data_IF_059618558038
#
_entry.id   IF_059618558038
#
_cell.length_a   1.000
_cell.length_b   1.000
_cell.length_c   1.000
_cell.angle_alpha   90.00
_cell.angle_beta   90.00
_cell.angle_gamma   90.00
#
_symmetry.space_group_name_H-M   'P 1'
#
loop_
_entity.id
_entity.type
_entity.pdbx_description
1 polymer ?
#
# COMPACT_ATOMS: atom_id res chain seq x y z
N UNK A 1 14.87 -3.56 -8.05
CA UNK A 1 13.69 -3.24 -7.11
C UNK A 1 14.30 -2.95 -5.87
N UNK A 2 13.70 -2.17 -5.03
CA UNK A 2 13.98 -1.82 -3.46
C UNK A 2 12.74 -2.96 -2.56
N UNK A 3 13.35 -3.48 -1.92
CA UNK A 3 12.66 -4.04 -0.74
C UNK A 3 11.35 -3.47 -0.48
N UNK A 4 10.40 -3.64 -0.47
CA UNK A 4 9.29 -3.63 -0.13
C UNK A 4 8.99 -2.66 1.64
N UNK A 5 8.85 -1.76 2.02
CA UNK A 5 8.86 -1.49 3.55
C UNK A 5 7.81 -2.12 4.37
N UNK A 6 8.24 -1.58 5.29
CA UNK A 6 7.37 -2.20 6.49
C UNK A 6 6.01 -1.20 6.82
N UNK A 7 6.42 -0.14 6.55
CA UNK A 7 5.31 1.00 6.36
C UNK A 7 5.28 2.17 5.50
N UNK A 8 4.30 2.22 4.61
CA UNK A 8 4.39 3.30 3.52
C UNK A 8 3.19 4.81 4.00
N UNK A 9 4.26 5.47 3.57
CA UNK A 9 3.20 7.21 3.50
C UNK A 9 2.22 7.50 3.10
N UNK A 10 0.94 7.19 3.78
CA UNK A 10 -0.21 8.28 2.84
C UNK A 10 -0.29 9.57 3.10
N UNK A 11 -0.27 10.42 1.78
CA UNK A 11 -0.51 11.80 1.86
C UNK A 11 -1.26 11.99 0.59
N UNK A 12 -2.87 13.06 1.83
CA UNK A 12 -3.61 13.38 1.40
C UNK A 12 -3.88 14.20 0.55
N UNK A 13 -2.99 15.49 0.68
CA UNK A 13 -2.80 16.70 -0.05
C UNK A 13 -1.63 16.47 -0.55
N UNK A 14 -1.52 16.54 -1.94
CA UNK A 14 -0.16 16.27 -2.83
C UNK A 14 0.63 17.08 -2.39
N UNK A 15 0.34 18.86 -2.32
CA UNK A 15 0.57 19.92 -2.24
C UNK A 15 1.52 20.00 -0.92
N UNK A 16 1.66 18.96 -0.13
CA UNK A 16 2.10 18.98 1.80
C UNK A 16 2.94 17.72 1.55
N UNK A 17 3.73 16.83 0.23
CA UNK A 17 3.82 15.85 -0.09
C UNK A 17 5.62 16.27 -0.08
N UNK A 18 6.26 17.33 -0.38
CA UNK A 18 7.67 17.46 -0.25
C UNK A 18 7.76 17.72 0.86
N UNK A 19 6.96 18.41 1.93
CA UNK A 19 7.48 18.90 3.42
C UNK A 19 6.91 17.20 4.40
N UNK A 20 6.04 16.67 3.80
CA UNK A 20 5.96 15.54 4.92
C UNK A 20 7.28 14.74 4.39
N UNK A 21 7.38 14.30 3.62
CA UNK A 21 8.84 13.98 2.59
C UNK A 21 10.52 14.34 3.49
N UNK A 22 10.30 15.17 3.28
CA UNK A 22 11.71 16.25 4.16
C UNK A 22 12.24 15.60 4.83
N UNK A 23 13.64 15.08 5.32
CA UNK A 23 14.05 14.84 5.82
C UNK A 23 14.34 13.11 6.01
N UNK A 24 13.31 12.22 5.55
CA UNK A 24 13.44 10.67 5.35
C UNK A 24 14.28 10.53 4.14
N UNK A 25 14.94 9.25 4.40
CA UNK A 25 15.07 8.44 3.29
C UNK A 25 13.73 7.94 2.61
N UNK A 26 14.09 8.00 1.37
CA UNK A 26 13.22 7.14 0.52
C UNK A 26 12.78 5.74 0.35
N UNK A 27 11.19 5.78 0.61
CA UNK A 27 10.51 4.88 0.67
C UNK A 27 9.58 4.52 -0.17
N UNK A 28 8.33 3.76 0.36
CA UNK A 28 7.34 3.73 -0.36
C UNK A 28 6.47 5.04 0.03
N UNK A 29 5.65 5.72 -0.99
CA UNK A 29 4.28 6.68 -0.86
C UNK A 29 2.80 6.64 -1.53
N UNK A 30 2.19 6.79 -0.71
CA UNK A 30 0.38 6.85 -1.38
C UNK A 30 0.24 8.35 -1.54
N UNK A 31 0.09 8.93 -2.59
CA UNK A 31 -0.88 9.65 -3.25
C UNK A 31 -2.25 9.60 -3.24
N UNK A 32 -3.03 10.05 -2.48
CA UNK A 32 -4.77 9.95 -2.15
C UNK A 32 -5.76 10.29 -2.61
N UNK A 33 -5.07 11.55 -3.69
CA UNK A 33 -5.71 12.01 -4.52
C UNK A 33 -5.33 13.83 -4.41
N UNK A 34 -6.39 14.28 -4.95
CA UNK A 34 -5.84 15.90 -4.96
C UNK A 34 -6.24 16.39 -6.94
N UNK A 35 -6.14 17.66 -6.71
CA UNK A 35 -6.07 18.31 -8.43
C UNK A 35 -5.06 17.42 -9.35
N UNK A 36 -5.50 16.80 -10.80
CA UNK A 36 -4.27 16.12 -11.33
C UNK A 36 -2.93 16.93 -11.29
N UNK A 37 -3.00 18.26 -11.60
CA UNK A 37 -1.39 19.19 -11.90
C UNK A 37 -0.69 18.79 -10.41
N UNK A 38 -1.42 19.09 -9.05
CA UNK A 38 -1.03 18.74 -7.80
C UNK A 38 -0.29 17.54 -7.75
N UNK A 39 -1.32 16.54 -7.96
CA UNK A 39 -0.66 14.93 -7.88
C UNK A 39 0.64 14.80 -8.90
N UNK A 40 0.18 15.06 -10.47
CA UNK A 40 1.31 14.74 -11.35
C UNK A 40 2.75 15.42 -11.23
N UNK A 41 3.04 16.49 -10.41
CA UNK A 41 3.82 17.39 -9.50
C UNK A 41 4.61 16.83 -8.81
N UNK A 42 3.80 16.30 -7.54
CA UNK A 42 3.98 15.96 -6.53
C UNK A 42 4.61 14.28 -7.33
N UNK A 43 4.10 13.43 -7.79
CA UNK A 43 4.08 12.15 -8.40
C UNK A 43 5.98 12.51 -8.76
N UNK A 44 5.88 13.30 -9.73
CA UNK A 44 6.93 13.61 -10.52
C UNK A 44 8.47 13.79 -10.20
N UNK A 45 7.85 14.53 -8.68
CA UNK A 45 8.83 15.09 -7.92
C UNK A 45 9.46 14.05 -6.72
N UNK A 46 8.56 13.48 -5.95
CA UNK A 46 9.05 12.16 -5.29
C UNK A 46 9.78 11.04 -6.07
N UNK A 47 9.55 10.70 -7.28
CA UNK A 47 10.35 9.36 -8.10
C UNK A 47 11.25 9.89 -8.72
N UNK A 48 11.93 11.00 -8.82
CA UNK A 48 13.21 11.95 -9.15
C UNK A 48 13.83 11.59 -7.80
N UNK A 49 13.46 12.01 -6.84
CA UNK A 49 13.79 12.03 -5.29
C UNK A 49 14.49 10.03 -4.90
N UNK A 50 13.66 9.26 -5.73
CA UNK A 50 13.86 7.87 -5.45
C UNK A 50 12.91 6.84 -4.93
N UNK A 51 11.75 7.69 -4.36
CA UNK A 51 10.63 7.19 -3.43
C UNK A 51 9.76 6.22 -4.93
N UNK A 52 9.27 5.56 -3.91
CA UNK A 52 8.14 4.60 -4.98
C UNK A 52 6.84 4.86 -4.57
N UNK A 53 6.64 5.46 -5.45
CA UNK A 53 5.46 6.24 -5.57
C UNK A 53 3.99 5.52 -6.12
N UNK A 54 2.72 5.72 -5.11
CA UNK A 54 1.23 5.15 -5.87
C UNK A 54 0.57 5.95 -5.77
N UNK A 55 -0.27 6.48 -7.01
CA UNK A 55 -1.36 7.42 -6.67
C UNK A 55 -2.55 6.38 -6.80
N UNK A 56 -3.52 7.29 -6.27
CA UNK A 56 -5.17 6.14 -5.87
C UNK A 56 -5.81 7.21 -7.27
N UNK A 57 -5.77 6.87 -8.42
CA UNK A 57 -6.39 7.56 -9.43
C UNK A 57 -7.78 7.39 -9.54
N UNK A 58 -8.61 7.10 -8.39
CA UNK A 58 -10.02 7.26 -8.57
C UNK A 58 -10.23 8.54 -7.85
N UNK A 59 -9.56 9.17 -7.01
CA UNK A 59 -9.57 10.49 -5.95
C UNK A 59 -8.59 11.63 -6.76
N UNK A 60 -8.01 11.27 -7.86
CA UNK A 60 -7.28 12.18 -9.01
C UNK A 60 -8.62 13.40 -9.79
N UNK A 61 -8.51 14.60 -9.11
CA UNK A 61 -10.08 15.30 -9.90
C UNK A 61 -9.13 15.89 -11.23
N UNK A 62 -10.26 15.89 -12.46
CA UNK A 62 -9.62 16.15 -13.76
C UNK A 62 -8.75 15.53 -14.71
N UNK A 63 -8.24 14.07 -14.14
CA UNK A 63 -7.81 12.78 -15.10
C UNK A 63 -8.78 11.57 -15.15
N UNK A 64 -9.16 11.43 -16.16
CA UNK A 64 -9.74 9.92 -16.41
C UNK A 64 -9.41 8.96 -15.67
N UNK A 65 -10.28 8.25 -15.44
CA UNK A 65 -9.93 6.25 -14.95
C UNK A 65 -9.94 5.33 -15.86
N UNK A 66 -9.18 6.02 -17.16
CA UNK A 66 -9.12 4.80 -18.44
C UNK A 66 -8.21 5.14 -19.39
N UNK A 67 -7.64 4.17 -20.02
CA UNK A 67 -6.58 4.19 -20.27
C UNK A 67 -5.72 5.33 -21.01
N UNK A 68 -6.16 6.28 -21.15
CA UNK A 68 -5.76 7.89 -21.35
C UNK A 68 -5.65 8.41 -20.33
N UNK A 69 -6.35 8.27 -19.44
CA UNK A 69 -6.26 9.25 -18.33
C UNK A 69 -5.19 8.55 -17.56
N UNK A 70 -4.62 7.06 -17.48
CA UNK A 70 -3.44 6.55 -17.25
C UNK A 70 -2.00 6.76 -17.93
N UNK A 71 -2.38 6.84 -19.24
CA UNK A 71 -1.67 7.21 -19.99
C UNK A 71 -0.79 8.72 -19.67
N UNK A 72 -1.77 9.63 -19.48
CA UNK A 72 -1.35 11.35 -18.58
C UNK A 72 -0.20 10.59 -17.63
N UNK A 73 -0.64 9.78 -16.79
CA UNK A 73 -0.39 9.46 -15.73
C UNK A 73 1.43 8.95 -15.78
N UNK A 74 1.17 8.61 -16.07
CA UNK A 74 2.24 7.61 -16.85
C UNK A 74 3.61 8.84 -17.76
N UNK A 75 3.18 9.39 -18.77
CA UNK A 75 3.44 10.70 -19.06
C UNK A 75 4.40 11.82 -18.32
N UNK A 76 3.63 12.33 -17.31
CA UNK A 76 3.80 13.29 -16.52
C UNK A 76 3.86 13.27 -15.44
N UNK A 77 3.61 12.08 -14.51
CA UNK A 77 3.73 11.82 -13.06
C UNK A 77 4.81 11.19 -12.83
N UNK A 78 4.74 10.10 -13.96
CA UNK A 78 6.01 8.68 -13.72
C UNK A 78 5.86 7.99 -12.60
N UNK A 79 4.37 7.45 -11.93
CA UNK A 79 4.32 7.13 -10.76
C UNK A 79 5.01 5.29 -11.08
N UNK A 80 5.04 4.60 -10.10
CA UNK A 80 5.48 2.94 -10.20
C UNK A 80 4.45 2.53 -10.15
N UNK A 81 3.80 3.01 -9.66
CA UNK A 81 2.02 1.99 -9.53
C UNK A 81 0.52 2.95 -8.78
N UNK A 82 -0.53 2.17 -9.37
CA UNK A 82 -2.11 2.69 -9.52
C UNK A 82 -2.78 1.76 -8.62
N UNK A 83 -3.56 2.53 -7.38
CA UNK A 83 -4.52 2.40 -6.72
C UNK A 83 -5.75 2.55 -6.85
N UNK A 84 -6.72 1.44 -7.24
CA UNK A 84 -8.22 1.65 -7.50
C UNK A 84 -9.03 0.74 -6.73
N UNK A 85 -10.24 1.26 -6.80
CA UNK A 85 -11.31 0.05 -6.23
C UNK A 85 -11.94 -0.24 -7.07
N UNK A 86 -11.71 -0.02 -8.87
CA UNK A 86 -12.39 -0.82 -9.93
C UNK A 86 -11.53 -1.46 -10.27
N UNK A 87 -11.86 -3.31 -10.67
CA UNK A 87 -11.22 -3.98 -11.20
C UNK A 87 -10.48 -3.55 -12.48
N UNK A 88 -11.73 -2.69 -13.61
CA UNK A 88 -10.98 -2.50 -14.95
C UNK A 88 -10.15 -1.66 -15.03
N UNK A 89 -9.75 -0.56 -13.81
CA UNK A 89 -8.94 0.66 -13.64
C UNK A 89 -7.59 -0.27 -13.44
N UNK A 90 -7.89 -1.41 -12.05
CA UNK A 90 -6.93 -2.07 -12.21
C UNK A 90 -5.84 -2.71 -13.24
N UNK A 91 -7.02 -3.39 -14.39
CA UNK A 91 -6.12 -4.43 -15.54
C UNK A 91 -5.45 -3.76 -16.35
N UNK A 92 -6.23 -2.20 -16.33
CA UNK A 92 -5.79 -0.94 -17.74
C UNK A 92 -4.70 -0.44 -17.20
N UNK A 93 -4.29 -0.38 -15.88
CA UNK A 93 -2.95 -0.19 -15.00
C UNK A 93 -1.69 -0.94 -15.44
N UNK A 94 -2.21 -1.98 -15.05
CA UNK A 94 -1.32 -3.30 -15.47
C UNK A 94 -0.95 -3.82 -16.71
N UNK A 95 -1.89 -3.15 -17.64
CA UNK A 95 -1.59 -3.32 -19.51
C UNK A 95 -0.71 -2.35 -19.84
N UNK A 96 -0.25 -1.52 -18.80
CA UNK A 96 0.54 -0.23 -18.94
C UNK A 96 1.56 -0.32 -18.24
N UNK A 97 1.50 -0.91 -17.65
CA UNK A 97 2.85 -1.29 -16.75
C UNK A 97 3.37 -1.32 -15.39
N UNK A 98 2.01 -0.70 -15.06
CA UNK A 98 2.45 0.11 -13.50
C UNK A 98 2.01 -1.32 -12.57
N UNK A 99 2.78 -1.09 -11.40
CA UNK A 99 1.95 -1.61 -10.23
C UNK A 99 0.70 -1.58 -9.52
N UNK A 100 0.06 -2.21 -9.32
CA UNK A 100 -1.46 -2.47 -9.24
C UNK A 100 -1.76 -2.82 -8.11
N UNK A 101 -2.52 -1.82 -7.40
CA UNK A 101 -3.38 -2.24 -5.74
C UNK A 101 -4.82 -2.29 -5.98
N UNK A 102 -5.45 -3.31 -5.56
CA UNK A 102 -7.05 -2.86 -5.37
C UNK A 102 -7.33 -2.66 -3.77
N UNK A 103 -7.75 -1.73 -4.17
CA UNK A 103 -8.35 -0.94 -2.78
C UNK A 103 -9.56 -1.29 -2.18
N UNK A 104 -10.02 -2.41 -0.93
CA UNK A 104 -11.20 -3.14 -0.89
C UNK A 104 -11.61 -2.53 0.70
N UNK A 105 -12.97 -1.83 0.82
CA UNK A 105 -13.23 -1.09 2.01
C UNK A 105 -14.21 -2.29 2.66
N UNK A 106 -13.57 -2.98 3.99
CA UNK A 106 -14.25 -3.62 4.93
C UNK A 106 -15.23 -3.05 5.66
N UNK A 107 -16.44 -3.06 5.33
CA UNK A 107 -17.62 -2.59 5.72
C UNK A 107 -18.92 -3.63 6.72
N UNK A 108 -18.83 -5.06 5.64
CA UNK A 108 -19.56 -6.12 5.79
C UNK A 108 -18.99 -6.94 5.86
N UNK A 109 -19.13 -8.20 6.16
CA UNK A 109 -19.61 -9.61 5.29
C UNK A 109 -19.45 -9.68 4.24
N UNK A 110 -20.17 -8.76 3.69
CA UNK A 110 -20.37 -8.78 2.33
C UNK A 110 -19.23 -8.15 1.07
N UNK A 111 -18.77 -7.22 1.86
CA UNK A 111 -18.04 -6.25 1.23
C UNK A 111 -16.54 -7.34 1.05
N UNK A 112 -16.64 -8.19 2.32
CA UNK A 112 -15.06 -8.66 2.74
C UNK A 112 -15.29 -9.93 1.18
N UNK A 113 -16.68 -10.70 1.13
CA UNK A 113 -16.45 -11.48 0.39
C UNK A 113 -16.35 -11.01 -1.16
N UNK A 114 -17.21 -10.05 -1.63
CA UNK A 114 -16.95 -9.26 -3.23
C UNK A 114 -15.72 -8.80 -3.34
N UNK A 115 -15.00 -8.38 -2.28
CA UNK A 115 -13.76 -7.53 -2.29
C UNK A 115 -13.00 -8.94 -2.89
N UNK A 116 -12.82 -9.95 -1.82
CA UNK A 116 -11.85 -11.36 -2.37
C UNK A 116 -11.90 -11.81 -3.58
N UNK A 117 -13.44 -11.80 -4.14
CA UNK A 117 -13.81 -12.11 -5.31
C UNK A 117 -13.25 -11.30 -6.78
N UNK A 118 -12.85 -10.37 -5.88
CA UNK A 118 -12.79 -9.07 -7.17
C UNK A 118 -11.00 -9.14 -7.14
N UNK A 119 -10.18 -9.17 -6.51
CA UNK A 119 -9.00 -9.27 -6.10
C UNK A 119 -8.30 -10.89 -6.60
N UNK A 120 -9.17 -11.96 -6.18
CA UNK A 120 -8.94 -13.30 -7.17
C UNK A 120 -8.85 -13.03 -8.62
N UNK A 121 -10.00 -12.56 -8.91
CA UNK A 121 -10.18 -12.00 -10.54
C UNK A 121 -9.28 -11.18 -11.34
N UNK A 122 -8.90 -9.92 -11.04
CA UNK A 122 -8.20 -8.79 -11.21
C UNK A 122 -6.81 -9.00 -10.70
N UNK A 123 -6.17 -10.23 -9.94
CA UNK A 123 -5.08 -10.63 -9.34
C UNK A 123 -4.00 -9.19 -9.49
N UNK A 124 -4.39 -8.20 -8.39
CA UNK A 124 -3.54 -6.77 -8.30
C UNK A 124 -2.33 -7.56 -7.76
N UNK A 125 -0.91 -6.66 -7.83
CA UNK A 125 0.07 -6.86 -7.17
C UNK A 125 0.35 -7.36 -5.74
N UNK A 126 -0.69 -6.30 -4.92
CA UNK A 126 -1.56 -6.39 -4.18
C UNK A 126 -2.96 -5.87 -3.40
N UNK A 127 -3.09 -6.39 -2.48
CA UNK A 127 -4.79 -5.84 -1.91
C UNK A 127 -4.62 -4.72 -1.01
N UNK A 128 -5.11 -3.40 -0.60
CA UNK A 128 -4.93 -2.91 -0.06
C UNK A 128 -6.59 -2.86 0.87
N UNK A 129 -6.50 -2.51 2.46
CA UNK A 129 -7.50 -3.14 2.95
C UNK A 129 -7.88 -1.76 3.73
N UNK A 130 -9.23 -1.51 3.70
CA UNK A 130 -9.67 -0.57 4.79
C UNK A 130 -10.94 -0.82 5.75
N UNK A 131 -10.83 -0.38 6.99
CA UNK A 131 -9.55 -0.05 7.24
C UNK A 131 -8.90 -0.87 8.09
N UNK A 132 -7.82 -0.42 8.52
CA UNK A 132 -6.21 -1.00 8.91
C UNK A 132 -6.41 -1.65 10.30
N UNK A 133 -7.50 -1.24 11.16
CA UNK A 133 -6.99 -1.69 12.83
C UNK A 133 -8.08 -2.81 13.08
N UNK A 134 -8.14 -3.66 11.50
CA UNK A 134 -9.09 -4.86 12.16
C UNK A 134 -7.70 -6.14 11.03
N UNK A 135 -7.08 -6.79 12.38
CA UNK A 135 -5.52 -7.79 12.64
C UNK A 135 -5.78 -8.97 12.30
N UNK A 136 -6.99 -9.25 12.54
CA UNK A 136 -7.26 -10.37 12.42
C UNK A 136 -8.21 -10.94 11.33
N UNK A 137 -8.48 -10.03 9.71
CA UNK A 137 -9.06 -10.16 9.08
C UNK A 137 -7.37 -10.17 7.83
N UNK A 138 -6.53 -9.86 8.40
CA UNK A 138 -5.15 -9.71 7.33
C UNK A 138 -4.93 -11.02 6.69
N UNK A 139 -4.37 -12.12 7.54
CA UNK A 139 -3.98 -13.44 7.03
C UNK A 139 -5.07 -13.81 6.72
N UNK A 140 -6.56 -13.45 6.99
CA UNK A 140 -7.53 -14.75 5.97
C UNK A 140 -7.77 -14.32 4.89
N UNK A 141 -7.54 -12.66 4.74
CA UNK A 141 -7.81 -11.85 3.09
C UNK A 141 -6.57 -12.45 2.29
N UNK A 142 -5.26 -12.27 2.65
CA UNK A 142 -4.53 -12.80 2.05
C UNK A 142 -4.55 -14.71 1.69
N UNK A 143 -4.38 -15.29 2.71
CA UNK A 143 -4.71 -16.50 2.16
C UNK A 143 -5.84 -16.81 0.91
N UNK A 144 -6.77 -16.26 1.23
CA UNK A 144 -7.93 -16.45 0.25
C UNK A 144 -7.93 -15.78 -1.06
N UNK A 145 -7.04 -14.84 -1.03
CA UNK A 145 -6.77 -14.00 -2.62
C UNK A 145 -5.38 -14.77 -2.80
N UNK A 146 -4.73 -15.06 -1.91
CA UNK A 146 -3.28 -15.66 -2.70
C UNK A 146 -2.43 -14.08 -2.72
N UNK A 147 -2.73 -13.04 -2.54
CA UNK A 147 -1.73 -11.84 -2.61
C UNK A 147 -1.83 -11.35 -1.23
N UNK A 148 -0.30 -10.50 -1.14
CA UNK A 148 0.23 -9.68 0.17
C UNK A 148 -0.79 -8.48 -0.04
N UNK A 149 -1.39 -8.16 1.52
CA UNK A 149 -2.50 -7.32 1.88
C UNK A 149 -1.60 -5.80 2.14
N UNK A 150 -1.99 -4.99 2.73
CA UNK A 150 -1.32 -3.92 3.17
C UNK A 150 -2.78 -3.44 3.78
N UNK A 151 -2.74 -3.03 4.86
CA UNK A 151 -3.87 -2.74 5.76
C UNK A 151 -3.39 -0.96 5.65
N UNK A 152 -4.19 -0.06 5.60
CA UNK A 152 -4.70 0.88 5.68
C UNK A 152 -5.80 1.81 6.29
N UNK A 153 -5.53 3.33 6.60
CA UNK A 153 -6.54 3.78 7.30
C UNK A 153 -6.66 3.55 9.04
N UNK A 154 -6.94 4.47 9.93
CA UNK A 154 -7.13 4.38 11.11
C UNK A 154 -5.90 4.04 12.12
N UNK A 155 -4.63 3.26 11.24
CA UNK A 155 -3.82 2.96 12.06
C UNK A 155 -3.09 4.47 12.96
N UNK A 156 -3.47 4.64 14.21
CA UNK A 156 -3.15 6.17 14.35
C UNK A 156 -1.85 5.73 15.34
N UNK A 157 -1.82 4.38 16.23
CA UNK A 157 -0.65 4.39 16.81
C UNK A 157 0.19 3.55 16.59
N UNK A 158 1.59 3.36 16.86
CA UNK A 158 2.12 2.39 16.90
C UNK A 158 1.48 0.76 16.92
N UNK A 159 1.18 0.48 18.61
CA UNK A 159 0.79 -0.79 18.40
C UNK A 159 -0.48 -1.35 17.67
N UNK A 160 -1.27 -0.06 16.72
CA UNK A 160 -2.21 -0.66 15.88
C UNK A 160 -1.35 -1.04 14.74
N UNK A 161 -0.26 -0.33 14.42
CA UNK A 161 0.58 -0.52 13.21
C UNK A 161 1.36 -1.90 13.36
N UNK A 162 1.88 -2.45 14.47
CA UNK A 162 2.40 -3.74 15.15
C UNK A 162 1.51 -4.94 14.71
N UNK A 163 -0.30 -4.94 15.43
CA UNK A 163 -0.46 -5.71 15.41
C UNK A 163 -1.44 -5.84 13.79
N UNK A 164 -1.08 -4.93 13.23
CA UNK A 164 -1.09 -5.64 11.42
C UNK A 164 -0.40 -6.05 11.50
N UNK A 165 1.04 -5.69 11.16
CA UNK A 165 1.80 -6.36 10.95
C UNK A 165 2.54 -7.86 11.57
N UNK A 166 1.66 -7.88 12.87
CA UNK A 166 1.65 -9.63 12.93
C UNK A 166 1.24 -10.05 12.98
N UNK A 167 -0.53 -9.39 12.19
CA UNK A 167 -1.68 -10.12 11.72
C UNK A 167 -1.12 -10.59 10.15
N UNK A 168 0.05 -10.22 9.43
CA UNK A 168 0.72 -11.38 8.71
C UNK A 168 0.28 -9.96 7.01
N UNK A 169 0.14 -8.06 7.54
CA UNK A 169 0.30 -7.47 6.77
C UNK A 169 1.77 -7.48 5.98
N UNK A 170 2.00 -7.16 4.26
CA UNK A 170 3.10 -7.07 4.01
C UNK A 170 4.01 -5.87 4.18
N UNK A 171 2.85 -4.57 4.63
CA UNK A 171 3.38 -3.36 5.12
C UNK A 171 2.10 -2.81 5.46
N UNK A 172 2.35 -1.65 6.16
CA UNK A 172 1.25 -0.64 6.70
C UNK A 172 1.28 0.90 6.35
N UNK A 173 -0.28 1.04 5.87
CA UNK A 173 0.21 2.65 5.65
C UNK A 173 -0.92 3.31 5.95
N UNK A 174 -0.16 4.44 6.16
CA UNK A 174 -0.70 5.40 7.47
C UNK A 174 -0.75 6.82 7.05
N UNK A 175 -0.94 7.75 6.95
CA UNK A 175 -1.01 9.20 7.14
C UNK A 175 -0.03 9.79 8.64
N UNK A 176 0.14 9.30 9.24
CA UNK A 176 0.71 9.52 10.80
C UNK A 176 2.37 9.36 10.79
N UNK A 177 2.84 10.39 10.35
CA UNK A 177 4.08 10.44 10.24
C UNK A 177 4.71 10.09 11.70
N UNK A 178 4.43 10.14 12.86
CA UNK A 178 4.88 9.36 14.21
C UNK A 178 4.51 8.10 13.92
N UNK A 179 3.85 7.11 13.76
CA UNK A 179 3.72 6.18 13.41
C UNK A 179 4.61 5.33 12.49
N UNK A 180 5.06 5.72 11.21
CA UNK A 180 5.75 5.84 10.05
C UNK A 180 6.94 5.86 10.54
N UNK A 181 7.15 6.47 11.40
CA UNK A 181 9.18 6.75 12.04
C UNK A 181 9.21 5.89 13.35
N UNK A 182 8.16 5.66 13.71
CA UNK A 182 8.19 4.65 15.09
C UNK A 182 8.38 3.16 14.25
N UNK A 183 7.87 2.35 12.60
CA UNK A 183 7.57 1.28 12.11
C UNK A 183 9.09 1.27 11.60
N UNK A 184 9.29 2.24 10.76
CA UNK A 184 10.52 2.09 9.91
C UNK A 184 12.14 2.12 11.06
N UNK A 185 11.83 2.87 11.73
CA UNK A 185 13.09 3.08 12.64
C UNK A 185 13.33 2.16 13.63
N UNK A 186 12.20 1.21 13.87
CA UNK A 186 12.50 0.40 14.72
C UNK A 186 13.52 -1.05 14.12
N UNK A 187 14.01 -1.61 14.85
CA UNK A 187 14.99 -2.73 14.59
C UNK A 187 13.87 -3.76 13.77
N UNK A 188 14.51 -4.39 13.38
CA UNK A 188 13.79 -5.65 12.45
C UNK A 188 13.50 -6.72 13.61
N UNK A 189 12.70 -7.25 14.15
CA UNK A 189 12.45 -8.07 14.80
C UNK A 189 13.40 -8.98 14.56
N UNK A 190 13.68 -9.39 16.10
CA UNK A 190 14.73 -10.75 15.66
C UNK A 190 14.46 -12.03 15.30
N UNK A 191 14.86 -12.43 14.36
CA UNK A 191 13.87 -14.17 13.36
C UNK A 191 13.94 -14.63 14.94
N UNK A 192 12.81 -15.42 14.98
CA UNK A 192 12.37 -16.08 15.74
C UNK A 192 13.17 -17.22 15.50
N UNK A 193 14.84 -17.79 16.87
CA UNK A 193 15.54 -18.66 16.28
C UNK A 193 14.65 -20.33 16.13
N UNK A 194 14.46 -20.67 15.87
CA UNK A 194 13.50 -22.47 15.41
C UNK A 194 14.10 -23.30 16.30
N UNK A 195 13.53 -23.40 17.28
CA UNK A 195 13.55 -24.09 18.24
C UNK A 195 13.67 -25.75 17.79
N UNK A 196 15.15 -25.96 16.83
CA UNK A 196 15.23 -27.54 16.22
C UNK A 196 16.28 -27.81 16.43
N UNK A 197 16.79 -28.49 17.83
CA UNK A 197 18.08 -29.32 17.88
C UNK A 197 17.83 -29.12 19.58
N UNK A 198 17.86 -29.63 20.35
CA UNK A 198 18.71 -31.33 20.68
C UNK A 198 17.59 -32.62 21.71
N UNK A 199 16.51 -33.56 20.93
CA UNK A 199 15.93 -34.39 21.04
C UNK A 199 16.66 -35.63 20.22
N UNK A 200 18.15 -35.78 20.76
CA UNK A 200 19.05 -37.21 20.44
C UNK A 200 19.72 -37.41 21.68
N UNK A 201 18.94 -38.44 22.31
CA UNK A 201 19.62 -39.21 23.34
C UNK A 201 19.46 -39.80 24.32
N UNK A 202 18.35 -40.88 23.93
CA UNK A 202 18.10 -42.06 24.82
C UNK A 202 18.79 -42.92 23.24
N UNK A 203 19.78 -43.54 23.78
CA UNK A 203 19.93 -45.17 23.48
C UNK A 203 21.19 -45.13 23.69
#
# INVERSE_FOLDING_TARGET
>A
MTETPRAILAIRDPELAQATTAGLAPGWVMLLGGPAASVIDASMTLSLEGWVVFVHIDMVRGLGRDADGLGVLSRFGAPQGVISTHPSVVQAARDLGFATSLRIFLVDSGSLRSGIQQAQRTKPDFVEILPGVLPHLIAPVARATGLPVIPGGLITTPADAWAAIEGGALAISTSSLEVYRAVVEAPAPLAHENHVQRSRGHR
#
